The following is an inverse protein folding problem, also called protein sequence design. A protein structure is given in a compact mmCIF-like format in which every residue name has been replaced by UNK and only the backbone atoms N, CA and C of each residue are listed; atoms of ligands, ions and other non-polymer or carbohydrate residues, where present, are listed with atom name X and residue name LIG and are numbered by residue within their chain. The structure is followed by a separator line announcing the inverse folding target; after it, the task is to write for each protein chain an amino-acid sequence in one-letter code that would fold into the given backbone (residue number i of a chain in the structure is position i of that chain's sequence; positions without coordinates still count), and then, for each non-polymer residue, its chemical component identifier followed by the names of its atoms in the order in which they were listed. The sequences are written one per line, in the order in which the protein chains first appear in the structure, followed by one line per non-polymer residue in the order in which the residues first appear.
data_IF_099647113621
#
_entry.id   IF_099647113621
#
_cell.length_a   1.000
_cell.length_b   1.000
_cell.length_c   1.000
_cell.angle_alpha   90.00
_cell.angle_beta   90.00
_cell.angle_gamma   90.00
#
_symmetry.space_group_name_H-M   'P 1'
#
loop_
_entity.id
_entity.type
_entity.pdbx_description
1 polymer ?
#
# COMPACT_ATOMS: atom_id res chain seq x y z
N UNK A 1 21.25 2.91 -24.16
CA UNK A 1 20.26 3.98 -23.32
C UNK A 1 20.51 4.08 -21.72
N UNK A 2 20.71 5.38 -21.31
CA UNK A 2 20.99 5.41 -20.02
C UNK A 2 19.61 4.85 -19.38
N UNK A 3 19.46 3.84 -18.25
CA UNK A 3 19.04 3.64 -17.51
C UNK A 3 18.62 4.96 -16.52
N UNK A 4 17.74 5.64 -16.36
CA UNK A 4 17.26 6.74 -15.67
C UNK A 4 16.80 6.04 -14.23
N UNK A 5 17.16 5.55 -12.91
CA UNK A 5 16.63 5.31 -12.12
C UNK A 5 15.96 6.42 -11.31
N UNK A 6 14.65 6.79 -11.97
CA UNK A 6 13.71 7.70 -12.11
C UNK A 6 13.13 8.09 -10.10
N UNK A 7 13.34 8.93 -9.12
CA UNK A 7 13.15 9.17 -8.22
C UNK A 7 11.89 9.09 -8.14
N UNK A 8 10.80 8.17 -7.78
CA UNK A 8 9.44 8.17 -7.80
C UNK A 8 8.89 9.24 -7.35
N UNK A 9 8.60 10.62 -7.53
CA UNK A 9 7.77 11.29 -6.79
C UNK A 9 6.33 11.09 -7.08
N UNK A 10 6.03 10.09 -5.84
CA UNK A 10 4.47 9.62 -5.45
C UNK A 10 4.01 11.00 -4.96
N UNK A 11 3.26 11.84 -5.73
CA UNK A 11 2.04 13.21 -5.34
C UNK A 11 1.07 12.02 -5.06
N UNK A 12 0.91 12.50 -3.38
CA UNK A 12 -0.70 12.04 -2.71
C UNK A 12 -1.26 13.49 -3.16
N UNK A 13 -2.36 13.23 -3.71
CA UNK A 13 -3.08 13.70 -4.01
C UNK A 13 -3.92 14.13 -2.74
N UNK A 14 -4.75 15.22 -2.30
CA UNK A 14 -4.94 15.24 -1.10
C UNK A 14 -6.83 15.08 -0.79
N UNK A 15 -7.31 14.21 -1.84
CA UNK A 15 -8.52 12.99 -2.00
C UNK A 15 -7.72 12.14 -2.65
N UNK A 16 -8.54 10.75 -1.80
CA UNK A 16 -8.19 9.80 -2.50
C UNK A 16 -8.72 8.99 -4.16
N UNK A 17 -8.08 8.48 -4.64
CA UNK A 17 -8.29 8.51 -6.17
C UNK A 17 -9.56 7.71 -5.85
N UNK A 18 -10.08 6.82 -5.00
CA UNK A 18 -11.08 6.15 -4.61
C UNK A 18 -12.54 7.16 -4.14
N UNK A 19 -12.30 8.62 -3.96
CA UNK A 19 -13.03 9.40 -4.01
C UNK A 19 -13.44 10.57 -4.82
N UNK A 20 -12.68 9.83 -6.11
CA UNK A 20 -12.86 10.48 -7.57
C UNK A 20 -14.11 10.11 -8.37
N UNK A 21 -15.23 10.51 -8.88
CA UNK A 21 -16.40 9.95 -9.77
C UNK A 21 -15.76 9.16 -10.71
N UNK A 22 -14.79 9.90 -11.62
CA UNK A 22 -14.52 9.80 -12.76
C UNK A 22 -13.47 8.72 -13.10
N UNK A 23 -12.99 8.24 -12.01
CA UNK A 23 -12.12 6.93 -12.28
C UNK A 23 -12.02 5.82 -12.14
N UNK A 24 -12.42 4.79 -12.62
CA UNK A 24 -12.28 2.88 -12.28
C UNK A 24 -10.77 2.60 -11.88
N UNK A 25 -10.74 2.36 -10.78
CA UNK A 25 -9.31 1.34 -10.72
C UNK A 25 -9.60 -0.15 -10.66
N UNK A 26 -9.28 -0.86 -11.57
CA UNK A 26 -9.85 -2.18 -11.76
C UNK A 26 -8.26 -2.87 -11.26
N UNK A 27 -8.22 -4.05 -10.37
CA UNK A 27 -6.99 -5.05 -10.13
C UNK A 27 -7.23 -6.52 -10.85
N UNK A 28 -6.36 -6.52 -11.29
CA UNK A 28 -5.96 -8.37 -11.91
C UNK A 28 -5.03 -8.80 -11.13
N UNK A 29 -5.60 -9.91 -10.31
CA UNK A 29 -4.82 -10.87 -8.99
C UNK A 29 -4.84 -12.42 -9.38
N UNK A 30 -3.51 -12.79 -10.19
CA UNK A 30 -3.31 -14.18 -9.96
C UNK A 30 -3.79 -14.78 -8.39
N UNK A 31 -3.33 -14.18 -7.16
CA UNK A 31 -3.60 -14.55 -5.44
C UNK A 31 -4.35 -13.48 -5.23
N UNK A 32 -5.52 -13.76 -3.80
CA UNK A 32 -6.02 -12.73 -3.74
C UNK A 32 -5.46 -11.91 -2.78
N UNK A 33 -6.04 -10.78 -2.66
CA UNK A 33 -4.96 -9.67 -1.45
C UNK A 33 -5.78 -10.14 -0.15
N UNK A 34 -4.59 -9.89 0.78
CA UNK A 34 -5.23 -10.36 2.21
C UNK A 34 -5.63 -9.09 3.00
N UNK A 35 -6.00 -7.52 2.07
CA UNK A 35 -6.87 -6.44 2.81
C UNK A 35 -7.23 -6.13 1.14
N UNK A 36 -8.21 -5.20 1.61
CA UNK A 36 -8.51 -4.83 0.49
C UNK A 36 -7.79 -3.31 -0.60
N UNK A 37 -7.51 -2.78 -1.74
CA UNK A 37 -6.95 -1.87 -1.49
C UNK A 37 -6.72 -0.40 -0.53
N UNK A 38 -8.42 0.43 -0.13
CA UNK A 38 -8.27 0.96 0.29
C UNK A 38 -8.00 0.67 2.41
N UNK A 39 -7.57 -0.27 2.61
CA UNK A 39 -6.96 -0.51 3.49
C UNK A 39 -5.68 -0.48 3.36
N UNK A 40 -5.10 -0.70 2.55
CA UNK A 40 -3.53 -0.86 2.83
C UNK A 40 -3.45 0.58 2.37
N UNK A 41 -4.07 1.70 1.49
CA UNK A 41 -4.29 3.08 1.61
C UNK A 41 -4.23 3.55 2.70
N UNK A 42 -5.28 3.21 3.30
CA UNK A 42 -5.06 3.92 4.52
C UNK A 42 -4.02 4.01 5.78
N UNK A 43 -3.44 2.55 5.76
CA UNK A 43 -2.27 1.66 6.49
C UNK A 43 -1.01 2.80 6.00
N UNK A 44 -0.94 2.60 4.59
CA UNK A 44 0.01 3.59 3.64
C UNK A 44 0.13 4.90 4.74
N UNK A 45 -0.94 5.89 4.46
CA UNK A 45 -1.12 7.13 4.88
C UNK A 45 -0.55 7.33 6.48
N UNK A 46 -1.13 6.41 7.21
CA UNK A 46 -1.17 6.12 8.38
C UNK A 46 0.48 5.98 8.76
N UNK A 47 1.17 5.95 8.22
CA UNK A 47 2.90 5.29 8.39
C UNK A 47 3.69 6.25 7.56
N UNK A 48 3.15 6.94 6.47
CA UNK A 48 4.01 7.38 5.85
C UNK A 48 3.70 9.07 5.52
N UNK A 49 4.37 9.96 6.31
CA UNK A 49 4.02 11.29 6.43
C UNK A 49 4.53 11.82 4.78
N UNK A 50 3.35 12.74 4.59
CA UNK A 50 3.80 13.38 2.95
C UNK A 50 4.85 14.51 3.01
N UNK A 51 5.70 14.82 2.10
CA UNK A 51 6.65 15.66 2.08
C UNK A 51 7.84 14.86 3.07
N UNK A 52 7.99 13.70 3.75
CA UNK A 52 9.01 13.02 4.87
C UNK A 52 10.53 13.22 3.48
N UNK A 53 11.55 13.07 3.97
CA UNK A 53 12.62 13.06 3.06
C UNK A 53 12.85 11.89 2.78
N UNK A 54 13.52 10.80 1.89
CA UNK A 54 13.43 9.36 1.75
C UNK A 54 14.15 8.81 2.66
N UNK A 55 14.85 9.52 3.84
CA UNK A 55 15.67 9.37 5.06
C UNK A 55 14.73 9.23 6.33
N UNK A 56 14.03 10.08 6.12
CA UNK A 56 13.07 10.28 7.21
C UNK A 56 11.50 9.08 7.29
N UNK A 57 10.98 8.76 6.02
CA UNK A 57 10.33 7.80 5.24
C UNK A 57 11.28 6.51 5.68
N UNK A 58 9.98 6.05 6.86
CA UNK A 58 11.00 4.78 6.89
C UNK A 58 10.08 3.50 6.53
N UNK A 59 10.77 3.10 5.16
CA UNK A 59 10.51 1.74 4.79
C UNK A 59 10.35 0.30 5.01
N UNK A 60 10.98 0.66 6.65
CA UNK A 60 10.60 -0.57 7.37
C UNK A 60 9.34 -1.06 7.92
N UNK A 61 8.10 0.27 7.85
CA UNK A 61 6.44 -0.30 7.87
C UNK A 61 6.27 -0.55 6.29
N UNK A 62 6.56 -0.96 5.79
CA UNK A 62 6.54 -1.75 4.06
C UNK A 62 6.98 -2.41 4.13
N UNK A 63 8.03 -2.96 4.73
CA UNK A 63 9.49 -4.04 4.32
C UNK A 63 9.67 -5.01 5.68
N UNK A 64 8.87 -5.11 6.73
CA UNK A 64 9.79 -5.76 7.94
C UNK A 64 8.21 -5.62 8.51
N UNK A 65 7.98 -7.05 8.41
CA UNK A 65 6.95 -6.94 9.60
C UNK A 65 7.22 -7.23 11.28
N UNK A 66 8.57 -7.17 11.77
CA UNK A 66 8.69 -7.77 12.69
C UNK A 66 9.15 -6.06 13.07
N UNK A 67 9.58 -4.98 12.36
CA UNK A 67 9.79 -3.84 12.55
C UNK A 67 7.88 -2.91 12.60
N UNK A 68 7.26 -3.24 12.10
CA UNK A 68 5.79 -2.94 12.06
C UNK A 68 5.47 -3.56 13.80
N UNK A 69 5.44 -4.83 14.06
CA UNK A 69 4.97 -5.29 15.25
C UNK A 69 5.26 -4.55 16.18
N UNK A 70 6.58 -4.13 15.79
CA UNK A 70 6.94 -3.39 17.53
C UNK A 70 7.20 -1.76 17.05
N UNK A 71 6.47 -1.13 16.33
CA UNK A 71 6.39 -0.10 16.24
C UNK A 71 5.01 0.94 15.71
N UNK A 72 4.55 -0.18 15.22
CA UNK A 72 3.04 0.67 14.60
C UNK A 72 1.99 0.52 15.56
N UNK A 73 1.29 1.98 15.57
CA UNK A 73 0.01 1.78 16.62
C UNK A 73 -1.24 1.13 16.23
N UNK A 74 -1.20 -0.09 16.44
CA UNK A 74 -2.43 -0.71 15.86
C UNK A 74 -3.96 -0.18 16.30
N UNK A 75 -3.77 0.46 16.92
CA UNK A 75 -5.00 1.28 17.47
C UNK A 75 -5.46 2.69 16.14
N UNK A 76 -4.55 2.86 15.50
CA UNK A 76 -4.79 4.27 14.67
C UNK A 76 -5.12 4.03 12.89
N UNK A 77 -5.86 3.05 13.04
CA UNK A 77 -6.64 2.35 11.78
C UNK A 77 -7.88 1.44 11.98
N UNK A 78 -9.05 1.27 11.45
CA UNK A 78 -9.55 0.45 12.08
C UNK A 78 -9.94 -0.74 11.71
N UNK A 79 -8.72 -1.50 10.82
CA UNK A 79 -8.66 -2.65 10.27
C UNK A 79 -7.53 -3.69 11.31
N UNK A 80 -6.87 -2.40 11.55
CA UNK A 80 -5.64 -3.23 12.53
C UNK A 80 -6.08 -3.42 13.81
N UNK A 81 -7.02 -2.30 14.19
CA UNK A 81 -7.47 -2.05 15.82
C UNK A 81 -8.41 -3.65 16.03
N UNK A 82 -8.45 -4.64 15.27
CA UNK A 82 -8.99 -5.78 15.05
C UNK A 82 -7.73 -6.72 16.12
N UNK A 83 -6.54 -6.47 15.68
CA UNK A 83 -5.41 -7.46 16.40
C UNK A 83 -5.02 -7.29 17.65
N UNK A 84 -5.60 -7.53 18.71
CA UNK A 84 -5.70 -7.19 20.03
C UNK A 84 -4.35 -8.05 21.26
N UNK A 85 -4.34 -9.02 20.13
CA UNK A 85 -2.66 -10.16 20.66
C UNK A 85 -1.46 -9.52 20.26
N UNK A 86 -0.72 -9.85 20.72
CA UNK A 86 0.86 -10.18 20.05
C UNK A 86 0.74 -10.86 18.93
N UNK A 87 0.02 -12.22 18.74
CA UNK A 87 0.36 -13.18 18.06
C UNK A 87 -0.66 -12.89 16.26
N UNK A 88 -2.17 -12.24 16.86
CA UNK A 88 -2.39 -11.28 15.42
C UNK A 88 -1.83 -10.40 15.10
N UNK A 89 -1.03 -9.35 15.66
CA UNK A 89 -0.53 -7.98 15.43
C UNK A 89 0.93 -8.72 14.35
N UNK A 90 1.31 -9.79 14.73
CA UNK A 90 2.49 -10.70 13.80
C UNK A 90 2.35 -11.25 12.67
N UNK A 91 1.01 -11.50 13.01
CA UNK A 91 -0.10 -11.77 11.76
C UNK A 91 -0.42 -11.23 10.79
N UNK A 92 -1.14 -9.72 11.25
CA UNK A 92 -1.15 -9.13 10.36
C UNK A 92 -0.10 -8.37 9.74
N UNK A 93 1.08 -8.34 10.21
CA UNK A 93 2.06 -7.22 10.08
C UNK A 93 2.53 -8.21 8.82
N UNK A 94 3.03 -9.53 8.92
CA UNK A 94 3.10 -10.24 8.02
C UNK A 94 2.24 -10.30 6.49
N UNK A 95 0.82 -10.33 7.03
CA UNK A 95 -0.33 -10.18 5.50
C UNK A 95 -0.03 -8.84 5.50
N UNK A 96 0.29 -7.52 5.90
CA UNK A 96 0.74 -6.06 5.17
C UNK A 96 1.62 -6.18 4.44
N UNK A 97 3.15 -6.74 4.80
CA UNK A 97 4.62 -6.74 3.84
C UNK A 97 4.32 -8.29 2.92
N UNK A 98 3.12 -9.06 2.79
CA UNK A 98 3.39 -9.98 1.43
C UNK A 98 2.24 -9.35 0.23
N UNK A 99 0.87 -8.30 1.10
CA UNK A 99 0.53 -7.67 0.02
C UNK A 99 1.36 -6.15 -0.76
N UNK A 100 2.33 -5.68 0.35
CA UNK A 100 2.54 -4.37 -0.18
C UNK A 100 4.10 -5.14 -1.07
N UNK A 101 4.74 -5.73 -0.65
CA UNK A 101 5.60 -6.27 -1.47
C UNK A 101 5.17 -7.40 -2.59
N UNK A 102 4.05 -7.32 -3.21
CA UNK A 102 3.04 -8.07 -4.65
C UNK A 102 3.87 -7.13 -5.39
N UNK A 103 4.40 -7.86 -6.63
CA UNK A 103 4.91 -7.25 -8.12
C UNK A 103 3.19 -6.02 -8.72
N UNK A 104 3.67 -5.16 -8.87
CA UNK A 104 2.52 -4.44 -9.46
C UNK A 104 2.46 -3.53 -10.87
N UNK A 105 2.22 -3.92 -11.28
CA UNK A 105 2.33 -3.35 -13.11
C UNK A 105 0.47 -2.32 -13.31
N UNK A 106 1.06 -1.66 -13.61
CA UNK A 106 -0.20 -0.24 -13.77
C UNK A 106 -0.26 -0.82 -15.59
N UNK A 107 -1.51 -0.55 -16.03
CA UNK A 107 -1.80 -0.78 -17.21
C UNK A 107 -3.19 0.61 -17.40
N UNK A 108 -2.97 1.07 -18.64
CA UNK A 108 -4.12 1.90 -18.62
C UNK A 108 -4.93 1.43 -19.76
N UNK A 109 -5.61 0.77 -19.87
CA UNK A 109 -6.55 0.63 -20.88
C UNK A 109 -7.43 1.46 -21.30
N UNK A 110 -7.01 2.35 -22.82
CA UNK A 110 -7.56 3.52 -23.20
C UNK A 110 -8.98 3.07 -24.16
N UNK A 111 -9.13 1.87 -24.13
CA UNK A 111 -11.19 0.94 -25.05
C UNK A 111 -11.62 0.97 -23.78
N UNK A 112 -11.07 0.45 -22.65
CA UNK A 112 -12.47 0.52 -21.42
C UNK A 112 -12.32 1.56 -20.62
N UNK A 113 -10.89 2.69 -20.85
CA UNK A 113 -10.90 3.84 -20.06
C UNK A 113 -10.62 3.71 -18.49
N UNK A 114 -9.88 2.45 -18.03
CA UNK A 114 -9.48 2.27 -17.19
C UNK A 114 -7.87 2.16 -16.21
N UNK A 115 -8.15 2.51 -15.50
CA UNK A 115 -6.76 2.14 -14.81
C UNK A 115 -6.71 0.79 -13.93
N UNK A 116 -5.64 0.14 -14.86
CA UNK A 116 -5.72 -1.66 -14.24
C UNK A 116 -4.34 -1.75 -13.40
N UNK A 117 -4.76 -2.32 -12.45
CA UNK A 117 -3.22 -2.74 -11.30
C UNK A 117 -3.39 -4.17 -11.09
N UNK A 118 -2.56 -3.87 -11.92
CA UNK A 118 -2.02 -5.79 -12.29
C UNK A 118 -0.89 -6.44 -11.22
N UNK A 119 -1.51 -7.50 -10.63
CA UNK A 119 -0.15 -7.84 -9.53
C UNK A 119 0.61 -9.35 -10.71
N UNK A 120 1.69 -9.33 -10.87
CA UNK A 120 2.40 -10.12 -11.45
C UNK A 120 3.18 -11.53 -10.33
N UNK A 121 2.50 -11.33 -9.24
CA UNK A 121 3.51 -12.50 -8.51
C UNK A 121 3.46 -13.51 -8.82
#
# INVERSE_FOLDING_TARGET
MKLYQALTQVTLNTQMVDDLPDFQITTVLDQPLNFAPTQLYHYIDAVLKSGSRHDENNLLYVTDAIFITENYNFKQTEFAALATSFEERVTLARKIVADLNRHVSVNLDLVQHEFQLIFVD
#
